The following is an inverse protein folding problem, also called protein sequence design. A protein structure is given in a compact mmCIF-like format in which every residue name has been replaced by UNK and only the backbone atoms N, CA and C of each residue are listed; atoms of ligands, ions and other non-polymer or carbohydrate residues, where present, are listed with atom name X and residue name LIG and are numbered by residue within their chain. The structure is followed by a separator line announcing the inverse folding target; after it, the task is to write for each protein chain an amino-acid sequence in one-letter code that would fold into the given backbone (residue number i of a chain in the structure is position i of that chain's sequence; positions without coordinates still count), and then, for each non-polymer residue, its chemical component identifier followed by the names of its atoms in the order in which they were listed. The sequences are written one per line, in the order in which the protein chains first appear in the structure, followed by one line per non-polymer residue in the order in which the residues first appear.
data_IF_834053495854
#
_entry.id   IF_834053495854
#
_cell.length_a   1.000
_cell.length_b   1.000
_cell.length_c   1.000
_cell.angle_alpha   90.00
_cell.angle_beta   90.00
_cell.angle_gamma   90.00
#
_symmetry.space_group_name_H-M   'P 1'
#
loop_
_entity.id
_entity.type
_entity.pdbx_description
1 polymer ?
#
# COMPACT_ATOMS: atom_id res chain seq x y z
N UNK A 1 0.09 13.40 -17.08
CA UNK A 1 0.61 13.85 -15.49
C UNK A 1 1.66 12.59 -15.58
N UNK A 2 3.06 12.79 -15.10
CA UNK A 2 3.75 11.45 -14.76
C UNK A 2 2.82 10.27 -14.19
N UNK A 3 2.94 9.04 -13.90
CA UNK A 3 2.82 8.11 -13.22
C UNK A 3 3.80 7.48 -12.49
N UNK A 4 4.78 8.47 -12.42
CA UNK A 4 5.54 7.41 -11.73
C UNK A 4 5.73 7.78 -9.89
N UNK A 5 5.66 6.73 -9.35
CA UNK A 5 5.80 6.86 -7.79
C UNK A 5 7.29 7.10 -7.36
N UNK A 6 7.13 8.14 -6.54
CA UNK A 6 8.51 8.62 -5.36
C UNK A 6 8.78 6.84 -4.93
N UNK A 7 9.62 7.05 -4.09
CA UNK A 7 10.35 6.37 -3.27
C UNK A 7 9.22 6.36 -1.55
N UNK A 8 9.16 5.79 -0.92
CA UNK A 8 8.97 6.20 0.33
C UNK A 8 9.34 4.98 1.28
N UNK A 9 9.49 5.25 2.54
CA UNK A 9 10.09 4.43 3.27
C UNK A 9 9.77 3.23 4.06
N UNK A 10 10.12 1.83 4.48
CA UNK A 10 9.75 0.94 4.24
C UNK A 10 9.02 1.25 6.39
N UNK A 11 7.80 0.74 6.42
CA UNK A 11 6.63 0.62 7.06
C UNK A 11 6.07 2.05 6.90
N UNK A 12 6.26 2.80 5.82
CA UNK A 12 5.08 4.29 5.91
C UNK A 12 3.49 3.27 5.98
N UNK A 13 2.86 3.79 6.70
CA UNK A 13 1.70 4.06 6.76
C UNK A 13 0.65 4.43 5.53
N UNK A 14 0.19 3.97 4.79
CA UNK A 14 -0.40 4.43 3.42
C UNK A 14 -2.41 4.22 3.97
N UNK A 15 -3.09 4.82 3.44
CA UNK A 15 -4.66 4.35 3.36
C UNK A 15 -5.14 4.17 1.89
N UNK A 16 -5.66 2.44 1.93
CA UNK A 16 -6.50 1.87 1.17
C UNK A 16 -7.90 2.15 1.22
N UNK A 17 -7.83 3.20 0.01
CA UNK A 17 -9.89 3.08 -0.04
C UNK A 17 -9.93 2.26 -1.43
N UNK A 18 -11.16 1.32 -0.80
CA UNK A 18 -11.81 0.50 -1.80
C UNK A 18 -13.03 1.26 -2.37
N UNK A 19 -13.62 0.90 -3.68
CA UNK A 19 -15.01 1.22 -4.12
C UNK A 19 -15.82 0.44 -3.75
N UNK A 20 -17.19 0.84 -3.94
CA UNK A 20 -18.08 0.11 -2.88
C UNK A 20 -19.41 0.87 -3.43
N UNK A 21 -20.50 0.42 -2.69
CA UNK A 21 -21.86 0.78 -2.43
C UNK A 21 -21.67 2.14 -1.19
N UNK A 22 -20.97 1.92 -0.12
CA UNK A 22 -20.36 3.02 0.86
C UNK A 22 -18.87 3.39 0.74
N UNK A 23 -18.10 4.30 1.21
CA UNK A 23 -16.85 4.61 1.14
C UNK A 23 -16.08 3.54 2.04
N UNK A 24 -14.84 2.80 2.02
CA UNK A 24 -13.98 2.28 3.23
C UNK A 24 -12.86 2.48 2.62
N UNK A 25 -12.39 2.91 3.93
CA UNK A 25 -10.66 2.99 3.79
C UNK A 25 -10.21 2.06 5.29
N UNK A 26 -9.03 1.80 5.07
CA UNK A 26 -8.16 1.06 6.10
C UNK A 26 -6.76 1.46 5.78
N UNK A 27 -5.69 1.64 7.09
CA UNK A 27 -4.50 1.84 7.05
C UNK A 27 -3.89 0.81 6.70
N UNK A 28 -2.63 0.93 5.86
CA UNK A 28 -1.53 -0.39 5.73
C UNK A 28 -0.39 0.05 5.85
N UNK A 29 0.63 -0.52 5.97
CA UNK A 29 1.71 -0.60 6.63
C UNK A 29 2.62 -1.15 5.53
N UNK A 30 2.36 -2.55 4.79
CA UNK A 30 2.73 -3.63 4.15
C UNK A 30 2.53 -2.74 2.94
N UNK A 31 3.40 -2.12 2.61
CA UNK A 31 2.80 -1.51 0.68
C UNK A 31 4.37 -1.05 0.75
N UNK A 32 4.69 -1.45 -0.73
CA UNK A 32 6.07 -1.80 -1.38
C UNK A 32 5.94 -1.20 -2.76
N UNK A 33 6.77 0.26 -2.96
CA UNK A 33 6.75 0.29 -4.05
C UNK A 33 7.20 -0.31 -5.18
N UNK A 34 7.15 -1.32 -6.01
CA UNK A 34 7.90 -2.63 -7.16
C UNK A 34 8.02 -1.68 -8.28
N UNK A 35 7.88 -0.48 -8.85
CA UNK A 35 8.27 0.11 -9.93
C UNK A 35 7.50 1.07 -10.02
N UNK A 36 7.77 1.94 -11.31
CA UNK A 36 7.39 3.58 -11.18
C UNK A 36 5.88 3.73 -11.14
N UNK A 37 5.17 2.90 -11.73
CA UNK A 37 3.34 2.72 -11.99
C UNK A 37 3.24 1.24 -10.78
N UNK A 38 3.52 0.93 -10.20
CA UNK A 38 3.74 -0.36 -9.80
C UNK A 38 3.77 -0.59 -7.72
N UNK A 39 2.22 -1.43 -7.14
CA UNK A 39 2.64 -0.95 -6.09
C UNK A 39 2.37 -2.31 -5.36
N UNK A 40 2.76 -3.05 -4.44
CA UNK A 40 2.52 -4.42 -3.87
C UNK A 40 2.10 -4.35 -2.59
N UNK A 41 0.96 -4.40 -1.85
CA UNK A 41 0.55 -4.26 -0.64
C UNK A 41 0.45 -5.94 -0.08
N UNK A 42 0.09 -6.29 0.73
CA UNK A 42 -0.34 -7.30 2.11
C UNK A 42 -1.56 -7.32 2.45
N UNK A 43 -2.31 -7.78 2.94
CA UNK A 43 -4.32 -7.72 3.13
C UNK A 43 -4.54 -8.99 3.77
N UNK A 44 -4.84 -9.04 5.18
CA UNK A 44 -4.89 -10.33 5.56
C UNK A 44 -6.29 -10.73 4.96
N UNK A 45 -6.63 -12.22 4.81
CA UNK A 45 -7.44 -13.30 3.72
C UNK A 45 -8.66 -12.62 4.10
N UNK A 46 -9.04 -12.27 5.40
CA UNK A 46 -10.90 -12.28 6.16
C UNK A 46 -10.94 -10.61 5.82
N UNK A 47 -9.90 -9.63 5.41
CA UNK A 47 -10.01 -8.44 5.28
C UNK A 47 -11.74 -7.97 4.65
N UNK A 48 -12.40 -7.04 4.86
CA UNK A 48 -13.24 -6.69 4.17
C UNK A 48 -12.33 -6.30 2.80
N UNK A 49 -11.64 -5.12 2.80
CA UNK A 49 -10.79 -4.38 2.00
C UNK A 49 -10.66 -5.46 0.67
N UNK A 50 -10.21 -6.36 1.08
CA UNK A 50 -9.98 -7.94 0.14
C UNK A 50 -11.19 -8.46 -0.67
N UNK A 51 -12.26 -8.56 -0.08
CA UNK A 51 -13.66 -8.77 -0.19
C UNK A 51 -13.96 -7.40 -1.43
N UNK A 52 -14.11 -6.70 -1.05
CA UNK A 52 -14.43 -5.28 -1.66
C UNK A 52 -13.31 -5.09 -2.77
N UNK A 53 -12.55 -5.47 -3.50
CA UNK A 53 -11.79 -4.66 -4.44
C UNK A 53 -11.71 -6.16 -5.05
N UNK A 54 -11.84 -7.72 -4.45
CA UNK A 54 -12.49 -8.32 -5.63
C UNK A 54 -13.67 -8.26 -6.60
N UNK A 55 -14.71 -7.36 -5.93
CA UNK A 55 -15.51 -7.13 -6.57
C UNK A 55 -16.00 -5.88 -7.44
N UNK A 56 -14.96 -4.81 -7.15
CA UNK A 56 -14.56 -3.93 -7.46
C UNK A 56 -13.29 -3.16 -7.85
N UNK A 57 -12.40 -3.67 -8.89
CA UNK A 57 -10.41 -3.54 -8.62
C UNK A 57 -10.36 -1.88 -8.44
N UNK A 58 -11.04 -0.99 -8.36
CA UNK A 58 -10.94 0.40 -8.39
C UNK A 58 -10.29 0.82 -7.31
N UNK A 59 -9.12 1.13 -6.91
CA UNK A 59 -8.94 1.67 -5.36
C UNK A 59 -8.07 2.92 -5.87
N UNK A 60 -7.53 3.60 -4.34
CA UNK A 60 -6.63 4.89 -4.57
C UNK A 60 -5.71 3.88 -3.24
N UNK A 61 -4.92 5.02 -3.59
CA UNK A 61 -3.86 4.39 -1.87
C UNK A 61 -3.39 6.02 -1.40
N UNK A 62 -3.89 6.24 -0.51
CA UNK A 62 -3.00 8.02 -0.26
C UNK A 62 -1.58 7.25 0.87
N UNK A 63 -0.67 8.41 0.52
CA UNK A 63 0.64 8.31 1.15
C UNK A 63 1.15 9.35 1.52
N UNK A 64 1.48 9.71 2.75
CA UNK A 64 2.32 10.48 3.62
C UNK A 64 3.41 10.07 4.39
N UNK A 65 4.64 10.58 4.11
CA UNK A 65 5.58 10.34 4.15
C UNK A 65 6.52 11.57 4.51
N UNK A 66 7.99 11.06 4.91
CA UNK A 66 8.70 12.17 4.68
C UNK A 66 9.67 12.21 3.31
N UNK A 67 10.27 13.55 2.84
CA UNK A 67 10.65 13.02 2.21
C UNK A 67 9.73 13.62 0.86
N UNK A 68 9.29 14.83 1.39
CA UNK A 68 7.71 15.35 0.50
C UNK A 68 6.98 14.48 0.07
N UNK A 69 6.37 13.31 0.23
CA UNK A 69 5.83 12.30 -0.21
C UNK A 69 4.61 12.82 0.28
N UNK A 70 3.20 13.07 -0.73
CA UNK A 70 1.98 13.64 -0.11
C UNK A 70 1.51 13.69 -1.25
N UNK A 71 0.58 12.53 -2.01
CA UNK A 71 0.42 11.75 -3.13
C UNK A 71 -0.90 10.51 -3.02
N UNK A 72 -2.11 10.76 -3.68
CA UNK A 72 -2.84 9.57 -3.79
C UNK A 72 -2.73 8.61 -5.10
N UNK A 73 -2.56 7.84 -5.30
CA UNK A 73 -1.92 6.25 -6.13
C UNK A 73 -3.46 6.21 -6.44
N UNK A 74 -4.38 6.01 -7.47
CA UNK A 74 -5.19 5.57 -8.34
C UNK A 74 -5.26 4.46 -9.33
N UNK A 75 -5.75 3.61 -9.46
CA UNK A 75 -5.56 2.30 -9.81
C UNK A 75 -6.16 0.84 -9.28
N UNK A 76 -5.99 0.17 -10.33
CA UNK A 76 -6.89 -1.31 -10.40
C UNK A 76 -5.63 -2.18 -9.69
N UNK A 77 -6.53 -2.81 -8.35
CA UNK A 77 -6.33 -3.77 -7.22
C UNK A 77 -6.50 -5.29 -8.38
N UNK A 78 -5.42 -6.16 -7.96
CA UNK A 78 -5.78 -7.47 -8.06
C UNK A 78 -4.50 -8.46 -6.95
N UNK A 79 -5.53 -9.91 -6.91
CA UNK A 79 -4.60 -10.43 -5.80
C UNK A 79 -3.88 -11.32 -6.76
N UNK A 80 -2.71 -11.42 -6.52
CA UNK A 80 -1.50 -12.15 -6.95
C UNK A 80 -0.69 -12.88 -6.81
N UNK A 81 -0.97 -13.22 -5.47
CA UNK A 81 -0.56 -14.54 -4.97
C UNK A 81 -2.13 -14.78 -3.09
N UNK A 82 -2.63 -15.91 -3.61
CA UNK A 82 -3.93 -15.55 -2.18
C UNK A 82 -3.03 -16.11 -1.12
N UNK A 83 -1.63 -17.19 -1.11
CA UNK A 83 -1.39 -17.13 0.11
C UNK A 83 0.16 -16.78 0.10
N UNK A 84 0.49 -15.76 0.06
CA UNK A 84 1.68 -14.86 0.53
C UNK A 84 2.36 -15.68 1.43
N UNK A 85 2.39 -15.46 2.82
CA UNK A 85 2.07 -16.00 4.11
C UNK A 85 0.64 -16.70 4.28
N UNK A 86 1.06 -17.73 5.34
CA UNK A 86 -0.49 -17.94 6.06
C UNK A 86 -1.43 -17.06 6.30
N UNK A 87 -2.68 -16.99 5.72
CA UNK A 87 -3.53 -16.07 6.10
C UNK A 87 -3.27 -14.41 5.64
N UNK A 88 -2.21 -13.85 4.71
CA UNK A 88 -1.84 -12.97 4.03
C UNK A 88 -2.30 -13.11 2.76
N UNK A 89 -2.75 -12.23 1.74
CA UNK A 89 -2.71 -12.37 0.71
C UNK A 89 -1.63 -11.37 0.22
N UNK A 90 -1.33 -11.46 -1.20
CA UNK A 90 -0.76 -10.34 -1.89
C UNK A 90 -1.24 -9.66 -2.63
N UNK A 91 -1.30 -8.35 -2.76
CA UNK A 91 -2.29 -7.56 -3.98
C UNK A 91 -1.29 -6.39 -4.73
N UNK A 92 -1.69 -6.51 -6.04
CA UNK A 92 -0.37 -5.85 -6.91
C UNK A 92 -1.76 -4.42 -7.33
N UNK A 93 -1.05 -3.17 -7.30
CA UNK A 93 -2.07 -2.05 -7.48
C UNK A 93 -1.13 -1.67 -9.18
N UNK A 94 -2.23 -1.81 -10.15
CA UNK A 94 -1.45 -0.81 -11.17
C UNK A 94 -1.78 0.09 -11.02
N UNK A 95 -0.88 1.26 -11.31
CA UNK A 95 -1.46 2.69 -10.72
C UNK A 95 -1.38 3.30 -12.19
N UNK A 96 -2.57 4.17 -11.99
CA UNK A 96 -3.06 4.66 -13.56
C UNK A 96 -3.00 6.53 -14.04
N UNK A 97 -2.86 6.68 -12.20
CA UNK A 97 -2.45 8.14 -12.29
C UNK A 97 -2.18 8.46 -10.66
N UNK A 98 -1.13 9.41 -10.94
CA UNK A 98 -0.88 9.88 -9.38
C UNK A 98 -1.48 11.49 -8.87
N UNK A 99 -2.15 11.79 -8.31
CA UNK A 99 -2.32 13.01 -7.72
C UNK A 99 -1.13 13.84 -6.69
N UNK A 100 -0.23 14.39 -7.11
CA UNK A 100 0.43 15.19 -5.56
C UNK A 100 -0.29 16.16 -5.35
N UNK A 101 -0.18 15.77 -4.09
CA UNK A 101 -0.64 16.89 -2.58
C UNK A 101 0.13 17.78 -2.23
N UNK A 102 1.39 17.56 -2.77
CA UNK A 102 2.88 18.41 -2.23
C UNK A 102 2.56 19.87 -2.75
N UNK A 103 2.91 20.82 -1.73
CA UNK A 103 2.88 22.37 -2.69
C UNK A 103 4.14 22.76 -1.80
N UNK A 104 4.62 23.87 -2.22
CA UNK A 104 5.62 24.84 -2.18
C UNK A 104 5.88 25.25 -0.70
N UNK A 105 4.69 25.25 -0.18
CA UNK A 105 4.50 26.31 1.46
C UNK A 105 4.72 25.25 2.31
N UNK A 106 4.95 24.04 2.12
CA UNK A 106 4.88 23.15 3.25
C UNK A 106 5.89 22.18 3.01
N UNK A 107 6.17 21.32 4.00
CA UNK A 107 7.56 20.00 4.07
C UNK A 107 6.53 18.95 4.39
N UNK A 108 7.02 18.12 4.33
CA UNK A 108 6.84 16.67 5.07
C UNK A 108 7.46 16.42 5.90
N UNK A 109 7.27 16.81 7.33
CA UNK A 109 8.89 16.42 8.24
C UNK A 109 9.30 14.63 8.90
N UNK A 110 7.80 14.34 9.01
CA UNK A 110 7.63 12.85 8.93
C UNK A 110 6.36 12.58 9.20
N UNK A 111 5.99 11.12 8.46
CA UNK A 111 4.68 10.90 8.59
C UNK A 111 4.27 9.97 9.69
N UNK A 112 3.14 8.42 9.98
CA UNK A 112 2.73 7.94 10.85
C UNK A 112 4.19 7.60 11.99
N UNK A 113 4.79 7.94 13.25
CA UNK A 113 5.41 7.07 14.07
C UNK A 113 5.12 5.87 14.48
N UNK A 114 5.50 4.36 14.67
CA UNK A 114 5.12 3.51 14.97
C UNK A 114 6.14 2.21 15.06
N UNK A 115 6.06 1.45 16.23
CA UNK A 115 7.15 0.07 16.47
C UNK A 115 6.00 -1.22 16.74
N UNK A 116 6.58 -2.41 16.43
CA UNK A 116 5.94 -3.39 17.35
C UNK A 116 6.36 -3.65 18.37
N UNK A 117 5.47 -3.74 19.19
CA UNK A 117 5.58 -4.01 21.07
C UNK A 117 5.61 -5.57 21.53
N UNK A 118 4.97 -6.37 20.04
CA UNK A 118 5.34 -7.64 20.13
C UNK A 118 6.31 -8.51 19.22
N UNK A 119 7.32 -9.22 19.78
CA UNK A 119 8.63 -9.89 18.66
C UNK A 119 8.30 -10.72 18.00
N UNK A 120 6.76 -11.26 17.70
CA UNK A 120 6.54 -12.49 17.03
C UNK A 120 5.67 -11.93 16.14
N UNK A 121 4.74 -10.70 16.51
CA UNK A 121 4.06 -10.00 15.45
C UNK A 121 5.44 -9.28 14.42
N UNK A 122 6.20 -8.64 15.15
CA UNK A 122 7.44 -8.22 14.33
C UNK A 122 8.51 -8.75 13.28
N UNK A 123 8.54 -9.94 13.83
CA UNK A 123 8.83 -11.28 12.72
C UNK A 123 8.01 -11.26 12.07
N UNK A 124 6.82 -11.64 12.23
CA UNK A 124 5.62 -11.94 11.02
C UNK A 124 5.61 -10.87 10.09
N UNK A 125 5.46 -9.91 10.60
CA UNK A 125 5.75 -8.78 9.65
C UNK A 125 6.81 -8.62 8.40
N UNK A 126 8.13 -8.64 9.74
CA UNK A 126 8.97 -9.14 8.54
C UNK A 126 9.52 -10.08 7.37
N UNK A 127 8.26 -11.34 7.97
CA UNK A 127 8.28 -12.65 7.01
C UNK A 127 7.31 -12.06 6.06
N UNK A 128 6.30 -11.17 5.85
CA UNK A 128 5.30 -10.51 5.21
C UNK A 128 5.75 -9.89 3.97
N UNK A 129 6.96 -9.53 4.71
CA UNK A 129 7.56 -7.70 3.63
C UNK A 129 8.63 -8.81 2.81
N UNK A 130 9.45 -9.54 3.48
CA UNK A 130 10.05 -9.98 2.65
C UNK A 130 9.89 -11.09 1.48
N UNK A 131 8.61 -11.27 1.49
CA UNK A 131 7.94 -12.51 0.31
C UNK A 131 7.38 -11.24 -0.04
N UNK A 132 6.82 -10.39 0.01
CA UNK A 132 6.56 -9.40 -0.69
C UNK A 132 7.76 -8.52 -2.11
N UNK A 133 8.44 -8.55 -1.48
CA UNK A 133 9.62 -7.75 -2.00
C UNK A 133 10.36 -9.52 -3.39
N UNK A 134 10.20 -10.63 -2.69
CA UNK A 134 10.30 -11.17 -3.63
C UNK A 134 9.45 -11.50 -4.98
N UNK A 135 8.33 -10.87 -4.84
CA UNK A 135 6.91 -11.03 -5.83
C UNK A 135 7.75 -9.75 -6.68
N UNK A 136 8.42 -8.67 -6.14
CA UNK A 136 8.34 -7.33 -7.06
C UNK A 136 9.12 -7.16 -8.14
N UNK A 137 10.15 -7.74 -8.20
CA UNK A 137 10.77 -7.86 -9.64
C UNK A 137 9.44 -8.85 -10.62
N UNK A 138 9.61 -8.37 -12.04
CA UNK A 138 9.04 -8.87 -13.10
C UNK A 138 9.89 -9.42 -14.30
#
# INVERSE_FOLDING_TARGET
MPRVLPNWPTGTVTILSTSGAEPHAIPVSAALRAGPDRVLIALAAGRESLARLLADPRVALAILSEGDVALTAYGNARVIQEDLVDGVAAVEIEVERVQNHGRDTFVIEAGVRWRWTDPVAQARDAEVRAALERLAPR
#
